data_IF_987924522432
#
_entry.id   IF_987924522432
#
_cell.length_a   1.000
_cell.length_b   1.000
_cell.length_c   1.000
_cell.angle_alpha   90.00
_cell.angle_beta   90.00
_cell.angle_gamma   90.00
#
_symmetry.space_group_name_H-M   'P 1'
#
loop_
_entity.id
_entity.type
_entity.pdbx_description
1 polymer ?
#
# COMPACT_ATOMS: atom_id res chain seq x y z
N UNK A 1 10.57 16.23 14.10
CA UNK A 1 10.39 15.09 15.25
C UNK A 1 10.27 13.24 15.17
N UNK A 2 11.00 12.61 15.20
CA UNK A 2 11.64 11.55 14.06
C UNK A 2 10.71 10.56 15.68
N UNK A 3 9.49 10.01 15.26
CA UNK A 3 9.30 9.41 16.45
C UNK A 3 9.38 7.93 15.84
N UNK A 4 10.14 6.99 17.05
CA UNK A 4 9.75 5.67 17.36
C UNK A 4 8.64 4.97 17.95
N UNK A 5 8.07 4.08 16.95
CA UNK A 5 7.20 3.29 17.66
C UNK A 5 7.48 1.85 17.92
N UNK A 6 7.17 0.87 18.84
CA UNK A 6 7.23 -0.20 19.49
C UNK A 6 6.09 -1.14 19.33
N UNK A 7 5.31 -1.79 18.62
CA UNK A 7 4.44 -2.81 18.76
C UNK A 7 4.52 -4.02 19.70
N UNK A 8 3.23 -3.91 20.36
CA UNK A 8 2.73 -5.16 21.09
C UNK A 8 1.65 -5.70 20.60
N UNK A 9 2.15 -7.23 20.08
CA UNK A 9 0.91 -7.76 19.71
C UNK A 9 -0.17 -7.76 21.13
N UNK A 10 -1.68 -7.69 20.25
CA UNK A 10 -2.28 -8.54 21.65
C UNK A 10 -3.26 -9.13 21.05
N UNK A 11 -3.19 -9.84 19.96
CA UNK A 11 -4.45 -11.13 19.21
C UNK A 11 -3.51 -12.48 18.32
N UNK A 12 -3.31 -12.30 17.47
CA UNK A 12 -2.65 -13.59 16.96
C UNK A 12 -1.50 -12.70 16.37
N UNK A 13 -0.51 -13.27 16.28
CA UNK A 13 1.15 -13.09 15.29
C UNK A 13 0.50 -12.67 14.10
N UNK A 14 1.39 -11.48 13.80
CA UNK A 14 1.53 -10.68 12.64
C UNK A 14 2.81 -10.49 12.11
N UNK A 15 2.81 -10.44 11.08
CA UNK A 15 4.54 -9.80 10.45
C UNK A 15 4.69 -8.06 10.94
N UNK A 16 4.25 -7.25 11.58
CA UNK A 16 4.40 -6.06 11.79
C UNK A 16 4.77 -6.18 13.74
N UNK A 17 4.26 -7.05 14.29
CA UNK A 17 4.94 -6.84 15.77
C UNK A 17 4.66 -8.28 16.15
N UNK A 18 6.02 -8.32 17.04
CA UNK A 18 6.71 -9.09 17.43
C UNK A 18 6.40 -9.75 18.33
N UNK A 19 6.42 -8.65 19.31
CA UNK A 19 6.50 -8.54 21.07
C UNK A 19 4.95 -8.90 21.41
N UNK A 20 4.52 -10.46 21.95
CA UNK A 20 3.50 -10.87 22.39
C UNK A 20 2.84 -10.07 23.70
N UNK A 21 1.93 -9.79 24.03
CA UNK A 21 1.79 -9.70 25.44
C UNK A 21 2.22 -9.84 26.81
N UNK A 22 2.90 -11.11 26.86
CA UNK A 22 3.51 -11.93 28.05
C UNK A 22 4.80 -11.10 28.25
N UNK A 23 5.50 -11.08 27.35
CA UNK A 23 6.81 -10.87 26.80
C UNK A 23 6.89 -9.23 27.01
N UNK A 24 5.82 -8.29 26.91
CA UNK A 24 5.98 -7.02 27.23
C UNK A 24 7.06 -6.24 28.07
N UNK A 25 6.92 -7.25 29.13
CA UNK A 25 7.76 -6.69 30.65
C UNK A 25 9.51 -7.03 30.29
N UNK A 26 9.42 -7.62 30.10
CA UNK A 26 11.15 -8.04 29.35
C UNK A 26 11.71 -7.16 28.14
N UNK A 27 10.60 -7.24 27.40
CA UNK A 27 11.17 -6.10 26.19
C UNK A 27 11.23 -4.58 26.34
N UNK A 28 10.27 -4.60 27.07
CA UNK A 28 10.12 -2.56 27.91
C UNK A 28 11.66 -2.49 28.78
N UNK A 29 11.95 -3.67 29.72
CA UNK A 29 13.26 -3.56 30.31
C UNK A 29 14.62 -3.32 29.22
N UNK A 30 14.25 -4.26 28.08
CA UNK A 30 15.82 -4.13 27.22
C UNK A 30 15.87 -3.02 26.40
N UNK A 31 14.91 -2.11 26.00
CA UNK A 31 14.41 -1.10 25.74
C UNK A 31 15.40 0.15 26.67
N UNK A 32 14.82 -0.35 27.63
CA UNK A 32 15.20 1.32 28.44
C UNK A 32 16.93 0.95 28.56
N UNK A 33 17.49 -0.58 28.56
CA UNK A 33 18.98 -0.55 28.53
C UNK A 33 19.39 -0.34 27.26
N UNK A 34 18.50 -0.01 26.14
CA UNK A 34 19.21 0.33 25.16
C UNK A 34 19.45 -1.18 24.01
N UNK A 35 19.15 -2.15 25.14
CA UNK A 35 19.10 -3.22 23.88
C UNK A 35 17.79 -3.27 23.03
N UNK A 36 18.13 -2.72 22.01
CA UNK A 36 17.32 -2.85 20.42
C UNK A 36 17.75 -1.92 19.38
N UNK A 37 16.98 -2.53 17.89
CA UNK A 37 17.98 -2.06 17.11
C UNK A 37 16.23 -0.86 16.41
N UNK A 38 16.70 -0.18 15.75
CA UNK A 38 16.02 0.75 15.06
C UNK A 38 15.73 0.40 13.53
N UNK A 39 14.26 -0.16 12.99
CA UNK A 39 14.39 -0.62 11.79
C UNK A 39 13.73 0.61 10.93
N UNK A 40 14.11 1.19 9.64
CA UNK A 40 13.85 2.25 9.20
C UNK A 40 12.44 1.13 8.05
N UNK A 41 11.04 2.04 8.15
CA UNK A 41 10.32 1.56 7.08
C UNK A 41 9.77 2.66 6.26
N UNK A 42 9.39 2.45 4.71
CA UNK A 42 9.34 3.21 3.79
C UNK A 42 7.83 3.67 3.86
N UNK A 43 7.36 4.56 3.50
CA UNK A 43 6.23 5.27 3.50
C UNK A 43 5.92 5.48 1.94
N UNK A 44 4.49 5.45 1.38
CA UNK A 44 3.97 5.74 0.23
C UNK A 44 3.44 7.17 0.36
N UNK A 45 3.44 8.38 -0.69
CA UNK A 45 2.98 9.53 -0.57
C UNK A 45 1.94 9.68 -1.70
N UNK A 46 0.86 10.12 -1.65
CA UNK A 46 0.16 10.40 -2.80
C UNK A 46 -0.59 11.53 -2.62
N UNK A 47 -1.51 11.74 -3.88
CA UNK A 47 -2.13 13.31 -4.05
C UNK A 47 -3.49 12.53 -4.74
N UNK A 48 -4.22 13.36 -4.98
CA UNK A 48 -5.31 13.11 -5.25
C UNK A 48 -5.63 14.87 -6.64
N UNK A 49 -5.74 14.50 -7.50
CA UNK A 49 -5.92 15.37 -8.82
C UNK A 49 -7.30 15.21 -8.82
N UNK A 50 -8.00 16.26 -8.49
CA UNK A 50 -9.44 16.67 -9.05
C UNK A 50 -9.64 16.92 -10.52
N UNK A 51 -8.74 17.47 -11.26
CA UNK A 51 -8.68 18.17 -12.15
C UNK A 51 -9.69 19.77 -12.04
N UNK A 52 -9.34 20.26 -11.16
CA UNK A 52 -9.77 21.79 -10.27
C UNK A 52 -8.76 22.52 -10.02
N UNK A 53 -7.46 21.78 -10.26
CA UNK A 53 -6.26 22.83 -9.94
C UNK A 53 -6.01 22.06 -8.72
N UNK A 54 -6.68 22.05 -7.53
CA UNK A 54 -6.33 21.17 -6.29
C UNK A 54 -5.78 19.97 -6.01
N UNK A 55 -4.67 20.09 -5.56
CA UNK A 55 -4.14 18.35 -5.53
C UNK A 55 -4.38 18.03 -3.86
N UNK A 56 -5.18 17.29 -3.48
CA UNK A 56 -5.43 16.79 -2.09
C UNK A 56 -4.09 15.58 -1.39
N UNK A 57 -3.28 16.08 -0.48
CA UNK A 57 -2.45 15.50 0.01
C UNK A 57 -3.14 14.38 1.14
N UNK A 58 -2.86 13.00 0.38
CA UNK A 58 -2.94 11.59 1.58
C UNK A 58 -1.87 11.37 3.18
N UNK A 59 -2.49 11.63 3.83
CA UNK A 59 -1.46 10.80 5.06
C UNK A 59 -0.25 9.72 4.58
N UNK A 60 0.96 10.03 5.45
CA UNK A 60 1.70 9.25 4.68
C UNK A 60 1.53 7.19 4.59
N UNK A 61 1.49 7.10 4.14
CA UNK A 61 0.52 5.54 4.00
C UNK A 61 1.88 4.21 4.40
N UNK A 62 1.63 3.80 5.49
CA UNK A 62 2.69 2.78 5.72
C UNK A 62 2.20 1.29 4.80
N UNK A 63 1.01 0.90 4.60
CA UNK A 63 0.77 -0.44 3.61
C UNK A 63 0.41 -0.07 2.70
N UNK A 64 -0.62 0.16 2.36
CA UNK A 64 -0.75 0.22 0.97
C UNK A 64 -2.29 1.31 0.43
N UNK A 65 -2.00 1.67 -0.53
CA UNK A 65 -3.38 2.42 -1.60
C UNK A 65 -3.83 1.11 -2.43
N UNK A 66 -5.56 0.94 -2.33
CA UNK A 66 -6.63 0.09 -2.92
C UNK A 66 -7.20 1.30 -4.45
N UNK A 67 -6.88 0.97 -4.97
CA UNK A 67 -7.66 1.43 -5.84
C UNK A 67 -8.82 0.66 -6.36
N UNK A 68 -9.89 0.99 -6.34
CA UNK A 68 -11.06 -0.41 -6.91
C UNK A 68 -12.24 0.27 -7.53
N UNK A 69 -13.34 -0.59 -8.49
CA UNK A 69 -14.28 -0.21 -8.88
C UNK A 69 -15.39 0.20 -7.91
N UNK A 70 -15.99 0.79 -8.24
CA UNK A 70 -17.25 1.47 -7.60
C UNK A 70 -18.25 0.54 -8.03
N UNK A 71 -18.65 -0.10 -9.05
CA UNK A 71 -19.77 -0.59 -9.39
C UNK A 71 -19.46 -2.47 -9.68
N UNK A 72 -19.96 -3.18 -8.36
CA UNK A 72 -19.53 -4.70 -8.82
C UNK A 72 -19.46 -5.35 -10.17
N UNK A 73 -20.76 -4.95 -11.12
CA UNK A 73 -20.83 -5.37 -12.36
C UNK A 73 -19.96 -4.62 -13.51
N UNK A 74 -19.07 -3.73 -13.05
CA UNK A 74 -18.29 -3.20 -14.26
C UNK A 74 -16.92 -3.68 -14.06
N UNK A 75 -16.28 -3.67 -14.95
CA UNK A 75 -14.73 -4.01 -15.00
C UNK A 75 -14.16 -2.58 -15.12
N UNK A 76 -13.69 -2.18 -14.35
CA UNK A 76 -12.81 -0.98 -14.17
C UNK A 76 -11.12 -1.12 -15.46
N UNK A 77 -10.77 -0.43 -15.78
CA UNK A 77 -9.68 -0.41 -16.60
C UNK A 77 -8.73 1.05 -16.22
N UNK A 78 -7.99 0.31 -15.56
CA UNK A 78 -7.25 1.71 -14.52
C UNK A 78 -5.73 2.03 -15.86
N UNK A 79 -5.66 2.68 -16.27
CA UNK A 79 -4.54 3.33 -16.85
C UNK A 79 -3.42 3.82 -15.90
N UNK A 80 -2.68 3.80 -15.51
CA UNK A 80 -0.99 3.81 -14.73
C UNK A 80 0.01 4.09 -16.40
N UNK A 81 0.72 4.82 -15.26
CA UNK A 81 2.26 5.55 -15.99
C UNK A 81 3.10 5.64 -14.87
N UNK A 82 4.50 5.51 -15.64
CA UNK A 82 5.37 5.20 -14.33
C UNK A 82 6.44 6.42 -14.97
N UNK A 83 6.59 7.27 -13.80
CA UNK A 83 8.05 8.39 -14.23
C UNK A 83 7.07 9.29 -15.51
N UNK A 84 6.22 9.54 -15.66
CA UNK A 84 5.25 10.12 -17.52
C UNK A 84 5.41 9.16 -18.97
N UNK A 85 5.90 7.80 -17.99
CA UNK A 85 6.23 6.76 -19.83
C UNK A 85 4.44 6.23 -18.99
N UNK A 86 3.68 5.86 -20.39
CA UNK A 86 3.02 4.34 -20.21
C UNK A 86 3.27 3.62 -20.45
N UNK A 87 2.43 3.12 -19.29
CA UNK A 87 3.23 1.52 -18.77
C UNK A 87 2.67 0.41 -19.13
N UNK A 88 0.92 0.49 -18.44
CA UNK A 88 -0.01 -0.67 -18.94
C UNK A 88 -1.09 -0.39 -18.16
N UNK A 89 -2.56 -0.53 -19.08
CA UNK A 89 -3.55 -0.70 -18.67
C UNK A 89 -4.37 -1.86 -18.13
N UNK A 90 -4.72 -1.96 -16.60
CA UNK A 90 -5.17 -3.18 -16.31
C UNK A 90 -6.67 -2.98 -15.93
N UNK A 91 -7.24 -3.60 -16.73
CA UNK A 91 -8.69 -4.61 -16.58
C UNK A 91 -8.95 -5.35 -15.65
N UNK A 92 -9.14 -4.64 -14.46
CA UNK A 92 -8.94 -5.52 -13.17
C UNK A 92 -10.20 -4.97 -12.08
N UNK A 93 -10.18 -6.06 -11.01
CA UNK A 93 -11.40 -5.03 -9.83
C UNK A 93 -10.51 -4.11 -9.38
N UNK A 94 -9.14 -3.75 -9.46
CA UNK A 94 -8.62 -3.13 -8.74
C UNK A 94 -7.23 -3.06 -9.22
N UNK A 95 -6.19 -2.17 -8.39
CA UNK A 95 -4.94 -2.10 -8.30
C UNK A 95 -4.49 -1.54 -7.12
N UNK A 96 -3.68 -2.61 -5.93
CA UNK A 96 -2.44 -2.44 -5.07
C UNK A 96 -1.67 -1.58 -5.41
N UNK A 97 -1.30 -1.13 -4.45
CA UNK A 97 0.17 0.24 -4.78
C UNK A 97 0.96 -0.30 -3.28
N UNK A 98 1.74 -0.71 -3.04
CA UNK A 98 1.81 -1.15 -1.48
C UNK A 98 3.11 -0.99 -1.37
N UNK A 99 3.42 -0.84 0.11
CA UNK A 99 4.69 -0.51 0.14
C UNK A 99 5.26 -1.80 0.75
N UNK A 100 6.61 -1.92 0.93
CA UNK A 100 7.29 -2.82 1.69
C UNK A 100 6.70 -3.57 2.80
N UNK A 101 6.27 -2.56 4.39
CA UNK A 101 5.57 -3.11 4.98
C UNK A 101 4.01 -3.52 4.80
N UNK A 102 3.10 -3.37 3.50
CA UNK A 102 2.34 -3.83 3.21
C UNK A 102 2.32 -5.04 1.94
N UNK A 103 2.96 -5.30 1.87
CA UNK A 103 3.68 -6.39 1.22
C UNK A 103 2.92 -7.75 1.63
N UNK A 104 2.67 -8.01 3.00
CA UNK A 104 2.21 -9.61 3.70
C UNK A 104 0.82 -8.74 4.21
N UNK A 105 0.26 -7.74 3.49
CA UNK A 105 -1.44 -7.47 3.95
C UNK A 105 -2.03 -7.77 2.36
N UNK A 106 -2.55 -7.05 2.21
CA UNK A 106 -3.55 -6.89 1.06
C UNK A 106 -2.90 -7.86 -0.22
N UNK A 107 -1.88 -7.01 -0.37
CA UNK A 107 -1.03 -7.30 -1.28
C UNK A 107 -0.72 -9.50 -1.24
N UNK A 108 -0.47 -9.46 -0.49
CA UNK A 108 0.22 -10.92 -0.43
C UNK A 108 -1.78 -11.45 -0.56
N UNK A 109 -2.53 -10.90 -0.27
CA UNK A 109 -3.60 -11.95 -0.26
C UNK A 109 -4.42 -11.94 -2.13
N UNK A 110 -4.00 -10.74 -2.55
CA UNK A 110 -4.00 -10.38 -4.79
C UNK A 110 -2.81 -11.19 -4.82
N UNK A 111 -2.21 -11.91 -4.09
CA UNK A 111 -0.91 -13.25 -5.26
C UNK A 111 0.50 -12.13 -5.46
N UNK A 112 0.51 -11.18 -4.55
CA UNK A 112 1.88 -9.73 -4.53
C UNK A 112 2.79 -10.58 -4.17
N UNK A 113 4.26 -10.24 -4.68
CA UNK A 113 5.62 -10.52 -4.09
C UNK A 113 5.58 -10.22 -2.22
N UNK A 114 6.43 -10.90 -1.41
CA UNK A 114 6.69 -10.30 -0.37
C UNK A 114 8.00 -9.83 -0.14
N UNK A 115 8.43 -8.59 0.48
CA UNK A 115 9.60 -7.85 0.39
C UNK A 115 9.54 -7.71 2.21
N UNK A 116 10.89 -7.88 2.08
CA UNK A 116 11.61 -7.51 3.52
C UNK A 116 11.10 -6.04 4.22
N UNK A 117 10.72 -6.00 5.20
CA UNK A 117 10.39 -4.82 5.66
C UNK A 117 11.48 -3.22 5.35
N UNK A 118 12.69 -3.54 5.32
CA UNK A 118 13.66 -2.45 5.23
C UNK A 118 13.56 -2.38 4.13
N UNK A 119 12.70 -2.95 2.91
CA UNK A 119 13.19 -2.69 1.32
C UNK A 119 12.50 -1.41 1.07
N UNK A 120 12.87 -0.23 0.14
CA UNK A 120 12.29 0.47 0.10
C UNK A 120 10.99 0.95 -1.34
N UNK A 121 11.38 -0.43 -2.57
CA UNK A 121 10.36 -0.59 -3.32
C UNK A 121 9.08 -0.41 -3.23
N UNK A 122 7.97 -0.30 -4.28
CA UNK A 122 6.97 -0.24 -4.22
C UNK A 122 6.60 -1.61 -5.34
N UNK A 123 5.21 -2.31 -4.45
CA UNK A 123 4.66 -2.99 -5.23
C UNK A 123 3.84 -2.29 -5.88
N UNK A 124 3.13 -2.96 -7.35
CA UNK A 124 1.59 -2.52 -7.61
C UNK A 124 0.94 -4.31 -8.27
N UNK A 125 0.36 -4.14 -7.74
CA UNK A 125 -0.43 -5.51 -7.49
C UNK A 125 -1.85 -5.47 -7.95
N UNK A 126 -2.24 -6.53 -9.27
CA UNK A 126 -3.72 -6.07 -9.96
C UNK A 126 -4.40 -6.92 -9.24
N UNK A 127 -5.84 -6.99 -8.49
CA UNK A 127 -6.48 -7.58 -8.09
C UNK A 127 -8.17 -8.03 -8.80
N UNK A 128 -7.58 -9.40 -9.15
CA UNK A 128 -8.92 -10.19 -10.51
C UNK A 128 -8.12 -9.59 -11.78
N UNK A 129 -7.45 -9.65 -12.21
CA UNK A 129 -7.16 -9.13 -13.56
C UNK A 129 -7.68 -10.24 -14.32
N UNK A 130 -8.13 -9.66 -15.54
CA UNK A 130 -8.98 -10.03 -16.53
C UNK A 130 -7.75 -10.65 -18.13
N UNK A 131 -7.01 -10.46 -17.67
CA UNK A 131 -5.59 -10.99 -18.94
C UNK A 131 -4.65 -11.60 -18.22
N UNK A 132 -4.32 -13.53 -18.98
CA UNK A 132 -3.12 -13.93 -18.47
C UNK A 132 -2.01 -13.23 -18.03
N UNK A 133 -1.74 -12.18 -18.22
CA UNK A 133 -0.51 -11.24 -17.93
C UNK A 133 -0.91 -10.03 -16.70
N UNK A 134 -1.76 -10.29 -15.84
CA UNK A 134 -1.78 -9.81 -14.43
C UNK A 134 -1.06 -9.67 -13.88
N UNK A 135 0.32 -10.13 -13.62
CA UNK A 135 1.73 -9.64 -12.60
C UNK A 135 1.33 -8.61 -11.78
N UNK A 136 2.24 -8.81 -10.46
CA UNK A 136 2.78 -7.65 -9.83
C UNK A 136 4.06 -6.71 -10.61
N UNK A 137 4.01 -5.21 -10.49
CA UNK A 137 5.78 -5.01 -10.67
C UNK A 137 5.92 -4.42 -9.53
N UNK A 138 7.44 -4.41 -9.22
CA UNK A 138 8.21 -3.97 -8.42
C UNK A 138 9.00 -2.64 -8.52
N UNK A 139 8.74 -1.67 -8.28
CA UNK A 139 8.72 -0.13 -9.18
C UNK A 139 10.33 0.39 -7.94
N UNK A 140 11.03 0.92 -8.06
CA UNK A 140 12.08 1.61 -7.42
C UNK A 140 11.21 2.90 -6.15
N UNK A 141 12.11 2.99 -4.98
CA UNK A 141 12.09 4.41 -4.17
C UNK A 141 11.41 5.43 -4.31
N UNK A 142 11.83 5.83 -5.72
CA UNK A 142 11.62 7.42 -6.72
C UNK A 142 10.95 7.18 -7.14
N UNK A 143 10.41 6.28 -7.99
CA UNK A 143 9.31 5.96 -9.07
C UNK A 143 8.03 6.90 -8.86
N UNK A 144 7.44 8.13 -9.97
CA UNK A 144 6.62 8.51 -9.46
C UNK A 144 5.11 7.26 -10.59
N UNK A 145 3.81 6.94 -9.84
CA UNK A 145 2.87 6.29 -10.20
C UNK A 145 1.51 7.06 -10.37
N UNK A 146 1.46 7.49 -11.49
CA UNK A 146 0.09 8.11 -11.87
C UNK A 146 -0.86 6.94 -12.06
N UNK A 147 -1.92 7.48 -11.85
CA UNK A 147 -3.17 6.48 -12.20
C UNK A 147 -4.20 7.60 -12.47
N UNK A 148 -4.69 7.07 -13.63
CA UNK A 148 -5.64 7.97 -14.64
C UNK A 148 -7.04 7.20 -15.17
N UNK A 149 -8.36 7.66 -15.24
CA UNK A 149 -9.22 7.08 -15.75
C UNK A 149 -9.35 7.43 -17.12
N UNK A 150 -10.40 6.93 -18.14
CA UNK A 150 -10.44 7.39 -18.92
C UNK A 150 -12.25 7.87 -18.51
N UNK A 151 -12.42 9.26 -19.49
CA UNK A 151 -13.64 9.96 -18.89
C UNK A 151 -14.85 9.40 -18.72
N UNK A 152 -15.15 7.96 -19.38
CA UNK A 152 -16.68 7.32 -19.60
C UNK A 152 -16.27 6.56 -18.78
N UNK A 153 -15.30 5.89 -17.72
CA UNK A 153 -15.24 4.48 -16.75
C UNK A 153 -16.08 4.64 -15.63
N UNK A 154 -16.37 3.68 -15.01
CA UNK A 154 -17.12 3.89 -13.90
C UNK A 154 -16.38 4.40 -12.81
N UNK A 155 -16.90 5.16 -11.65
CA UNK A 155 -16.23 5.82 -10.61
C UNK A 155 -15.19 4.73 -10.19
N UNK A 156 -13.47 5.62 -9.41
CA UNK A 156 -13.33 4.47 -8.83
C UNK A 156 -13.31 5.02 -7.37
N UNK A 157 -13.31 3.71 -6.11
CA UNK A 157 -13.20 4.18 -4.95
C UNK A 157 -11.71 3.58 -4.70
N UNK A 158 -11.00 4.89 -3.46
CA UNK A 158 -9.70 4.49 -3.29
C UNK A 158 -9.77 4.55 -1.45
N UNK A 159 -9.10 3.36 -1.07
CA UNK A 159 -8.90 2.90 0.30
C UNK A 159 -7.36 3.25 0.94
N UNK A 160 -7.26 4.14 1.91
CA UNK A 160 -5.88 3.74 2.46
C UNK A 160 -5.96 2.64 3.39
N UNK A 161 -4.81 1.76 3.42
CA UNK A 161 -4.88 0.70 5.08
C UNK A 161 -6.06 -0.20 4.89
N UNK A 162 -6.74 -0.02 4.15
CA UNK A 162 -8.36 -1.37 4.61
C UNK A 162 -8.92 -0.77 5.76
N UNK A 163 -8.05 0.36 6.43
CA UNK A 163 -9.12 0.97 7.72
C UNK A 163 -9.85 1.78 7.71
N UNK A 164 -9.62 2.70 6.27
CA UNK A 164 -10.13 3.93 6.40
C UNK A 164 -10.41 4.11 4.93
N UNK A 165 -12.00 3.58 4.86
CA UNK A 165 -12.65 4.22 3.27
C UNK A 165 -13.14 5.77 3.33
N UNK A 166 -12.56 6.33 2.92
CA UNK A 166 -13.33 7.60 2.68
C UNK A 166 -13.83 7.38 1.23
N UNK A 167 -15.79 7.81 1.17
CA UNK A 167 -16.53 7.75 0.13
C UNK A 167 -16.21 9.05 -0.52
N UNK A 168 -15.42 8.84 -1.98
CA UNK A 168 -15.31 9.82 -2.98
C UNK A 168 -16.35 10.11 -3.69
#
# INVERSE_FOLDING_TARGET
YKRQVCGINLGELGFLNQIEIHQMQSHIKRIVQGEYKIEKRGHLYAYIDRNDGNEEELVPIINEIVISRAEPAKMARIHMSVNNQHTQMYPSDGLIISSATGSTGYNLSAGGPIMKPDNRSIIVTPVAPHLIQGVSLVLEEHDTIQITMPEREPQLHICICLLYTSDA
#
